data_IF_264070608914
#
_entry.id   IF_264070608914
#
_cell.length_a   1.000
_cell.length_b   1.000
_cell.length_c   1.000
_cell.angle_alpha   90.00
_cell.angle_beta   90.00
_cell.angle_gamma   90.00
#
_symmetry.space_group_name_H-M   'P 1'
#
loop_
_entity.id
_entity.type
_entity.pdbx_description
1 polymer ?
#
# COMPACT_ATOMS: atom_id res chain seq x y z
N UNK A 1 36.63 -29.14 1.27
CA UNK A 1 36.12 -28.60 0.26
C UNK A 1 34.49 -29.17 0.62
N UNK A 2 33.34 -28.22 1.17
CA UNK A 2 32.12 -28.35 1.68
C UNK A 2 31.55 -26.89 1.74
N UNK A 3 30.51 -26.90 0.82
CA UNK A 3 30.00 -26.06 0.58
C UNK A 3 28.48 -25.60 1.25
N UNK A 4 28.71 -25.56 2.22
CA UNK A 4 27.45 -24.92 3.13
C UNK A 4 26.24 -24.09 2.42
N UNK A 5 24.93 -25.08 1.61
CA UNK A 5 24.33 -23.81 0.95
C UNK A 5 23.41 -22.62 2.31
N UNK A 6 23.76 -21.44 2.16
CA UNK A 6 22.90 -20.75 2.99
C UNK A 6 21.52 -20.84 2.28
N UNK A 7 20.50 -21.40 3.57
CA UNK A 7 19.24 -21.10 3.12
C UNK A 7 18.92 -19.69 3.46
N UNK A 8 18.59 -18.65 2.21
CA UNK A 8 18.29 -17.45 2.82
C UNK A 8 16.80 -17.52 3.26
N UNK A 9 16.51 -17.52 4.59
CA UNK A 9 15.05 -17.01 4.73
C UNK A 9 14.77 -15.62 5.02
N UNK A 10 14.18 -15.38 3.86
CA UNK A 10 13.38 -13.96 3.96
C UNK A 10 12.41 -14.05 5.72
N UNK A 11 13.08 -13.08 6.42
CA UNK A 11 11.40 -12.96 7.33
C UNK A 11 10.85 -11.91 6.45
N UNK A 12 9.92 -12.43 5.87
CA UNK A 12 8.81 -11.86 5.52
C UNK A 12 7.62 -11.15 6.88
N UNK A 13 7.78 -9.74 6.25
CA UNK A 13 7.16 -8.93 7.43
C UNK A 13 5.53 -8.95 7.65
N UNK A 14 4.80 -9.56 8.39
CA UNK A 14 3.88 -10.34 8.43
C UNK A 14 3.06 -8.78 9.11
N UNK A 15 2.02 -8.42 8.36
CA UNK A 15 1.33 -7.38 8.19
C UNK A 15 0.12 -7.93 9.21
N UNK A 16 -0.13 -7.04 10.62
CA UNK A 16 -1.23 -7.67 11.13
C UNK A 16 -2.67 -7.66 10.60
N UNK A 17 -3.53 -9.01 10.96
CA UNK A 17 -4.85 -8.12 11.02
C UNK A 17 -5.15 -6.91 11.88
N UNK A 18 -6.03 -5.97 11.42
CA UNK A 18 -6.56 -5.29 11.13
C UNK A 18 -6.08 -4.04 10.39
N UNK A 19 -4.70 -3.88 10.12
CA UNK A 19 -4.06 -3.03 9.28
C UNK A 19 -4.52 -3.80 7.97
N UNK A 20 -4.42 -4.88 7.08
CA UNK A 20 -5.07 -4.91 5.94
C UNK A 20 -6.22 -5.83 6.01
N UNK A 21 -7.09 -5.28 6.76
CA UNK A 21 -8.36 -5.67 7.44
C UNK A 21 -9.18 -3.36 6.88
N UNK A 22 -8.10 -3.20 7.18
CA UNK A 22 -8.31 -1.37 6.45
C UNK A 22 -7.94 -1.24 5.10
N UNK A 23 -7.22 -1.92 4.40
CA UNK A 23 -6.77 -2.00 3.17
C UNK A 23 -8.08 -2.63 2.24
N UNK A 24 -8.30 -4.28 2.89
CA UNK A 24 -9.58 -4.77 2.09
C UNK A 24 -10.91 -3.85 2.83
N UNK A 25 -11.37 -3.36 3.99
CA UNK A 25 -12.19 -1.94 3.70
C UNK A 25 -12.45 -0.93 2.85
N UNK A 26 -11.53 -0.91 2.58
CA UNK A 26 -11.09 0.18 1.52
C UNK A 26 -11.61 -0.17 -0.49
N UNK A 27 -11.18 -1.52 -0.20
CA UNK A 27 -10.88 -2.27 -1.64
C UNK A 27 -13.26 -2.55 -1.34
N UNK A 28 -13.26 -2.84 -0.40
CA UNK A 28 -14.70 -3.12 -0.62
C UNK A 28 -15.79 -1.81 -1.04
N UNK A 29 -15.35 -0.40 -0.19
CA UNK A 29 -16.19 0.46 -0.29
C UNK A 29 -15.72 1.10 -2.31
N UNK A 30 -14.46 0.70 -2.84
CA UNK A 30 -13.69 1.19 -4.10
C UNK A 30 -14.72 0.41 -5.10
N UNK A 31 -15.18 -0.77 -4.89
CA UNK A 31 -15.89 -2.34 -5.14
C UNK A 31 -17.51 -1.63 -5.19
N UNK A 32 -18.01 -0.83 -4.13
CA UNK A 32 -19.33 -0.60 -3.62
C UNK A 32 -19.63 0.80 -5.03
N UNK A 33 -18.93 1.51 -4.62
CA UNK A 33 -18.62 2.76 -5.74
C UNK A 33 -18.48 2.71 -6.98
N UNK A 34 -17.63 2.05 -7.62
CA UNK A 34 -17.42 1.32 -8.76
C UNK A 34 -18.56 0.91 -9.21
N UNK A 35 -19.13 -0.16 -8.93
CA UNK A 35 -20.72 -1.05 -9.19
C UNK A 35 -21.41 -0.05 -8.97
N UNK A 36 -21.49 0.65 -7.95
CA UNK A 36 -22.76 1.79 -8.53
C UNK A 36 -22.79 2.94 -9.43
N UNK A 37 -21.59 3.25 -9.25
CA UNK A 37 -21.66 4.82 -10.71
C UNK A 37 -22.16 3.79 -11.84
N UNK A 38 -21.22 2.08 -12.63
CA UNK A 38 -22.10 1.86 -13.54
C UNK A 38 -23.34 1.29 -13.26
N UNK A 39 -24.03 0.92 -12.40
CA UNK A 39 -25.48 0.67 -12.05
C UNK A 39 -25.85 0.81 -10.44
N UNK A 40 -26.62 1.81 -10.78
CA UNK A 40 -27.93 2.42 -9.79
C UNK A 40 -28.21 1.40 -8.77
N UNK A 41 -28.71 0.69 -8.95
CA UNK A 41 -29.71 -0.36 -8.88
C UNK A 41 -29.10 -1.60 -8.27
N UNK A 42 -27.43 -2.11 -8.56
CA UNK A 42 -26.96 -3.26 -8.29
C UNK A 42 -26.82 -3.37 -6.25
N UNK A 43 -27.28 -4.36 -6.49
CA UNK A 43 -26.93 -4.58 -4.58
C UNK A 43 -26.09 -5.75 -4.42
N UNK A 44 -25.17 -5.48 -3.56
CA UNK A 44 -24.11 -6.42 -3.01
C UNK A 44 -25.10 -7.11 -2.64
N UNK A 45 -24.48 -8.96 -2.71
CA UNK A 45 -25.12 -9.53 -2.51
C UNK A 45 -24.38 -11.48 -1.69
N UNK A 46 -23.19 -10.42 -1.70
CA UNK A 46 -22.44 -11.76 -0.63
C UNK A 46 -21.10 -10.96 -0.76
N UNK A 47 -20.46 -11.04 0.44
CA UNK A 47 -19.01 -10.63 1.14
C UNK A 47 -18.52 -11.90 1.56
N UNK A 48 -17.51 -12.60 1.31
CA UNK A 48 -17.03 -13.45 1.87
C UNK A 48 -15.86 -13.22 2.43
N UNK A 49 -14.89 -13.04 3.34
CA UNK A 49 -13.69 -13.04 3.95
C UNK A 49 -12.98 -14.34 4.23
N UNK A 50 -11.50 -14.81 3.27
CA UNK A 50 -10.70 -15.40 3.47
C UNK A 50 -9.66 -15.30 4.00
N UNK A 51 -8.74 -16.45 4.58
CA UNK A 51 -7.27 -16.44 4.91
C UNK A 51 -7.11 -17.31 4.67
N UNK A 52 -5.52 -17.44 4.00
CA UNK A 52 -4.87 -18.52 2.98
C UNK A 52 -3.89 -17.97 3.16
N UNK A 53 -3.08 -19.54 2.88
CA UNK A 53 -1.37 -19.73 2.53
C UNK A 53 -0.69 -19.25 1.25
N UNK A 54 0.06 -19.15 0.55
CA UNK A 54 0.80 -19.40 -0.62
C UNK A 54 0.43 -20.62 -0.86
N UNK A 55 -0.38 -20.51 -2.44
CA UNK A 55 -0.73 -22.02 -2.70
C UNK A 55 -2.26 -23.08 -1.84
N UNK A 56 -2.80 -21.93 -0.93
CA UNK A 56 -4.35 -22.21 -0.61
C UNK A 56 -5.27 -21.95 -1.94
N UNK A 57 -6.40 -22.69 -1.46
CA UNK A 57 -7.33 -22.37 -2.55
C UNK A 57 -8.74 -21.71 -1.62
N UNK A 58 -9.10 -20.87 -1.31
CA UNK A 58 -10.58 -20.32 -1.14
C UNK A 58 -11.54 -20.64 -1.95
N UNK A 59 -12.61 -20.63 -0.96
CA UNK A 59 -14.05 -21.08 -1.72
C UNK A 59 -15.29 -20.60 -1.30
N UNK A 60 -16.08 -20.54 -2.16
CA UNK A 60 -17.33 -19.54 -1.84
C UNK A 60 -18.14 -20.20 -3.18
N UNK A 61 -19.37 -20.48 -2.61
CA UNK A 61 -20.77 -20.24 -3.68
C UNK A 61 -21.81 -19.56 -3.59
N UNK A 62 -21.85 -18.70 -5.03
CA UNK A 62 -22.75 -17.44 -5.41
C UNK A 62 -24.07 -18.53 -6.03
N UNK A 63 -25.16 -17.81 -6.10
CA UNK A 63 -26.67 -18.31 -6.12
C UNK A 63 -26.99 -17.64 -7.28
N UNK A 64 -26.74 -17.82 -8.42
CA UNK A 64 -27.02 -16.66 -9.48
C UNK A 64 -27.87 -17.16 -10.32
N UNK A 65 -29.07 -16.25 -11.01
CA UNK A 65 -29.94 -16.44 -12.12
C UNK A 65 -29.81 -16.02 -13.40
N UNK A 66 -30.38 -16.80 -14.15
CA UNK A 66 -30.11 -16.16 -15.82
C UNK A 66 -31.07 -15.11 -16.45
N UNK A 67 -30.66 -14.52 -16.72
CA UNK A 67 -30.74 -13.29 -17.25
C UNK A 67 -30.76 -12.11 -16.38
N UNK A 68 -29.69 -12.68 -15.06
CA UNK A 68 -29.19 -11.22 -14.16
C UNK A 68 -27.69 -11.05 -14.42
N UNK A 69 -27.42 -9.29 -14.60
CA UNK A 69 -26.30 -9.24 -14.59
C UNK A 69 -25.29 -9.38 -12.92
N UNK A 70 -24.18 -10.13 -12.82
CA UNK A 70 -23.22 -10.31 -11.84
C UNK A 70 -21.75 -9.48 -11.77
N UNK A 71 -21.51 -9.19 -10.91
CA UNK A 71 -19.67 -8.45 -10.41
C UNK A 71 -19.38 -9.39 -9.23
N UNK A 72 -17.79 -9.83 -9.92
CA UNK A 72 -17.90 -10.97 -8.27
C UNK A 72 -16.24 -9.99 -8.02
N UNK A 73 -15.59 -9.76 -7.10
CA UNK A 73 -14.26 -9.16 -7.16
C UNK A 73 -13.93 -10.33 -6.11
N UNK A 74 -12.71 -10.61 -6.66
CA UNK A 74 -11.81 -10.96 -5.59
C UNK A 74 -10.02 -9.92 -5.06
N UNK A 75 -10.33 -9.45 -3.68
CA UNK A 75 -9.40 -8.86 -3.80
C UNK A 75 -8.33 -9.04 -2.64
N UNK A 76 -7.08 -9.19 -2.38
CA UNK A 76 -6.26 -9.89 -1.57
C UNK A 76 -5.76 -8.42 -0.66
N UNK A 77 -4.69 -8.86 0.59
CA UNK A 77 -4.93 -7.78 1.37
C UNK A 77 -2.83 -7.33 1.23
N UNK A 78 -2.52 -6.39 2.00
CA UNK A 78 -1.21 -6.01 1.42
C UNK A 78 -0.16 -6.84 1.70
N UNK A 79 -0.29 -8.15 2.41
CA UNK A 79 0.86 -8.95 2.38
C UNK A 79 0.65 -10.07 0.98
N UNK A 80 0.14 -9.77 0.18
CA UNK A 80 0.09 -10.33 -1.35
C UNK A 80 -0.35 -9.71 -2.29
N UNK A 81 0.50 -9.87 -3.52
CA UNK A 81 0.81 -9.50 -4.67
C UNK A 81 -0.10 -10.13 -5.75
N UNK A 82 -0.65 -11.27 -5.68
CA UNK A 82 -1.42 -12.17 -6.76
C UNK A 82 -2.62 -13.39 -5.82
N UNK A 83 -3.52 -13.07 -6.84
CA UNK A 83 -4.38 -14.40 -6.68
C UNK A 83 -4.96 -14.09 -7.97
N UNK A 84 -4.84 -15.64 -8.40
CA UNK A 84 -6.00 -16.82 -8.99
C UNK A 84 -7.16 -16.01 -8.51
N UNK A 85 -8.56 -15.91 -9.50
CA UNK A 85 -10.01 -16.36 -9.49
C UNK A 85 -10.93 -17.01 -10.13
N UNK A 86 -11.78 -18.06 -10.00
CA UNK A 86 -11.94 -19.16 -11.17
C UNK A 86 -13.59 -18.64 -10.44
N UNK A 87 -14.18 -18.75 -11.64
CA UNK A 87 -15.72 -18.86 -11.50
C UNK A 87 -16.20 -20.39 -12.50
N UNK A 88 -16.80 -20.97 -11.86
CA UNK A 88 -17.50 -22.27 -12.08
C UNK A 88 -18.59 -22.85 -11.68
N UNK A 89 -19.16 -23.53 -13.29
CA UNK A 89 -20.60 -23.77 -12.75
C UNK A 89 -20.38 -25.44 -12.85
N UNK A 90 -20.82 -26.29 -12.19
CA UNK A 90 -20.68 -27.88 -12.43
C UNK A 90 -19.76 -28.65 -12.52
N UNK A 91 -18.73 -27.54 -12.04
CA UNK A 91 -16.93 -28.00 -12.32
C UNK A 91 -16.40 -27.40 -13.99
N UNK A 92 -17.55 -26.71 -14.81
CA UNK A 92 -17.20 -26.30 -16.46
C UNK A 92 -16.58 -24.97 -15.38
N UNK A 93 -15.04 -24.25 -15.94
CA UNK A 93 -14.84 -23.06 -15.64
C UNK A 93 -15.83 -22.09 -16.56
N UNK A 94 -16.05 -21.15 -16.36
CA UNK A 94 -16.37 -19.95 -17.31
C UNK A 94 -16.12 -18.74 -17.04
N UNK A 95 -15.72 -18.20 -16.14
CA UNK A 95 -14.39 -17.21 -16.44
C UNK A 95 -12.86 -17.82 -15.32
N UNK A 96 -11.92 -17.13 -15.55
CA UNK A 96 -10.48 -17.31 -14.50
C UNK A 96 -9.87 -16.14 -15.34
N UNK A 97 -9.21 -15.61 -14.36
CA UNK A 97 -8.01 -14.32 -14.10
C UNK A 97 -6.93 -15.32 -13.69
N UNK A 98 -5.72 -15.51 -14.07
CA UNK A 98 -4.36 -16.08 -13.29
C UNK A 98 -3.00 -15.16 -13.74
N UNK A 99 -3.13 -13.81 -14.38
CA UNK A 99 -2.37 -12.91 -14.54
C UNK A 99 -1.28 -12.45 -13.86
N UNK A 100 -1.60 -12.60 -12.78
CA UNK A 100 -1.23 -11.71 -12.00
C UNK A 100 -1.50 -10.47 -10.87
N UNK A 101 -2.43 -10.38 -11.14
CA UNK A 101 -3.56 -9.45 -10.07
C UNK A 101 -3.62 -9.75 -8.93
N UNK A 102 -3.84 -8.76 -7.92
CA UNK A 102 -4.32 -8.98 -6.53
C UNK A 102 -5.39 -8.49 -6.41
N UNK A 103 -6.29 -7.75 -7.58
CA UNK A 103 -7.51 -7.66 -7.42
C UNK A 103 -8.46 -8.06 -8.60
N UNK A 104 -8.66 -9.72 -8.87
CA UNK A 104 -9.76 -10.24 -10.11
C UNK A 104 -10.73 -9.46 -10.12
N UNK A 105 -11.40 -8.95 -11.17
CA UNK A 105 -12.91 -8.83 -11.19
C UNK A 105 -13.58 -9.48 -12.12
N UNK A 106 -14.48 -10.05 -12.40
CA UNK A 106 -15.58 -10.70 -13.42
C UNK A 106 -16.64 -9.85 -13.81
N UNK A 107 -17.43 -9.41 -14.17
CA UNK A 107 -18.64 -9.24 -14.80
C UNK A 107 -19.72 -9.89 -15.69
N UNK A 108 -20.31 -10.07 -15.94
CA UNK A 108 -20.95 -10.92 -16.86
C UNK A 108 -22.84 -10.84 -16.56
N UNK A 109 -23.37 -11.00 -17.85
CA UNK A 109 -25.13 -11.81 -17.68
C UNK A 109 -25.22 -13.11 -17.26
N UNK A 110 -25.81 -13.70 -16.77
CA UNK A 110 -25.76 -15.05 -16.26
C UNK A 110 -26.68 -16.07 -17.39
N UNK A 111 -26.17 -16.75 -17.94
CA UNK A 111 -26.98 -17.70 -18.81
C UNK A 111 -28.00 -18.59 -18.52
N UNK A 112 -27.16 -18.99 -16.91
CA UNK A 112 -27.78 -20.34 -16.69
C UNK A 112 -27.64 -19.81 -15.11
N UNK A 113 -29.25 -20.29 -14.13
CA UNK A 113 -29.15 -20.01 -12.92
C UNK A 113 -28.22 -21.78 -12.92
N UNK A 114 -28.23 -21.16 -10.91
CA UNK A 114 -26.97 -22.69 -10.50
C UNK A 114 -26.41 -21.87 -8.89
N UNK A 115 -25.57 -23.06 -8.76
CA UNK A 115 -24.83 -22.62 -7.59
C UNK A 115 -23.54 -22.56 -8.12
N UNK A 116 -22.97 -21.24 -8.29
CA UNK A 116 -21.56 -21.28 -9.23
C UNK A 116 -20.55 -21.47 -8.20
N UNK A 117 -19.68 -21.62 -8.14
CA UNK A 117 -17.81 -21.54 -7.32
C UNK A 117 -17.49 -21.25 -7.57
N UNK A 118 -16.93 -19.47 -6.74
CA UNK A 118 -15.63 -19.06 -7.16
C UNK A 118 -14.45 -19.31 -6.19
N UNK A 119 -13.72 -19.64 -6.65
CA UNK A 119 -12.39 -20.08 -6.19
C UNK A 119 -11.13 -18.91 -6.19
N UNK A 120 -10.52 -19.06 -5.33
CA UNK A 120 -9.40 -18.20 -5.31
C UNK A 120 -8.40 -18.94 -4.64
N UNK A 121 -7.07 -19.16 -5.54
CA UNK A 121 -5.97 -19.21 -4.71
C UNK A 121 -4.91 -18.28 -4.57
N UNK A 122 -4.30 -18.32 -3.19
CA UNK A 122 -3.42 -17.29 -2.77
C UNK A 122 -2.21 -17.72 -3.77
N UNK A 123 -1.45 -16.83 -4.58
CA UNK A 123 -0.39 -17.44 -5.21
C UNK A 123 0.68 -16.79 -4.50
N UNK A 124 1.02 -16.00 -4.19
CA UNK A 124 2.35 -14.87 -3.41
C UNK A 124 1.49 -14.58 -2.01
N UNK A 125 2.42 -14.37 -1.43
CA UNK A 125 1.93 -14.34 0.04
C UNK A 125 3.22 -13.86 1.29
N UNK A 126 3.46 -13.16 1.55
CA UNK A 126 4.50 -12.72 2.32
C UNK A 126 4.42 -12.57 3.53
N UNK A 127 3.31 -13.40 3.99
CA UNK A 127 3.17 -13.78 5.81
C UNK A 127 2.76 -15.39 5.73
N UNK A 128 3.00 -16.16 6.88
CA UNK A 128 2.31 -17.12 7.12
C UNK A 128 0.97 -17.26 6.70
N UNK A 129 -0.52 -16.45 6.12
CA UNK A 129 -1.57 -16.29 5.97
C UNK A 129 -1.99 -15.08 5.58
N UNK A 130 -1.79 -14.99 4.32
CA UNK A 130 -2.61 -13.29 3.83
C UNK A 130 -4.31 -13.59 3.68
N UNK A 131 -4.85 -12.13 3.91
CA UNK A 131 -6.33 -12.17 3.79
C UNK A 131 -6.52 -11.91 2.39
N UNK A 132 -8.08 -12.68 2.09
CA UNK A 132 -8.60 -11.75 0.82
C UNK A 132 -10.12 -11.50 1.08
N UNK A 133 -11.41 -10.85 0.27
CA UNK A 133 -12.39 -11.45 0.42
C UNK A 133 -12.48 -11.83 -1.29
N UNK A 134 -14.06 -12.26 -1.16
CA UNK A 134 -14.80 -12.43 -2.36
C UNK A 134 -16.08 -11.71 -2.14
N UNK A 135 -16.10 -10.45 -2.46
CA UNK A 135 -17.53 -9.14 -3.07
C UNK A 135 -18.34 -9.51 -4.22
N UNK A 136 -19.21 -10.12 -3.74
CA UNK A 136 -20.46 -10.08 -5.21
C UNK A 136 -21.80 -9.21 -5.10
N UNK A 137 -21.86 -9.01 -6.07
CA UNK A 137 -22.83 -7.82 -6.57
C UNK A 137 -24.08 -8.91 -7.64
N UNK A 138 -25.27 -8.35 -7.70
CA UNK A 138 -26.39 -8.27 -8.59
C UNK A 138 -26.82 -7.27 -9.10
N UNK A 139 -27.22 -6.71 -10.35
CA UNK A 139 -27.80 -6.02 -10.67
C UNK A 139 -28.04 -6.19 -12.75
N UNK A 140 -27.62 -4.98 -13.14
CA UNK A 140 -28.67 -5.19 -14.91
C UNK A 140 -27.97 -4.42 -15.65
N UNK A 141 -26.86 -3.73 -15.48
CA UNK A 141 -25.63 -3.84 -16.05
C UNK A 141 -24.16 -4.55 -15.95
N UNK A 142 -23.63 -4.60 -17.08
CA UNK A 142 -21.91 -5.37 -17.06
C UNK A 142 -21.63 -4.04 -16.73
N UNK A 143 -20.58 -4.19 -15.19
CA UNK A 143 -19.36 -3.21 -14.65
C UNK A 143 -18.39 -4.09 -15.61
N UNK A 144 -17.58 -2.80 -16.53
CA UNK A 144 -16.39 -3.02 -16.92
C UNK A 144 -15.66 -4.01 -16.38
N UNK A 145 -15.45 -5.04 -15.64
CA UNK A 145 -14.34 -6.05 -15.12
C UNK A 145 -13.47 -5.56 -15.85
N UNK A 146 -12.01 -5.05 -15.51
CA UNK A 146 -10.96 -5.24 -16.44
C UNK A 146 -10.36 -6.63 -17.50
N UNK A 147 -9.91 -5.67 -18.46
CA UNK A 147 -11.02 -6.82 -19.83
C UNK A 147 -12.32 -5.87 -20.21
N UNK A 148 -11.64 -5.01 -21.73
CA UNK A 148 -12.42 -4.30 -22.03
C UNK A 148 -13.30 -3.13 -21.69
N UNK A 149 -13.05 -2.18 -21.40
CA UNK A 149 -13.38 -0.76 -21.72
C UNK A 149 -14.21 0.12 -20.47
N UNK A 150 -13.97 -0.28 -19.32
CA UNK A 150 -14.12 0.41 -18.14
C UNK A 150 -12.74 1.93 -18.49
N UNK A 151 -13.18 3.24 -18.30
CA UNK A 151 -12.15 4.41 -18.12
C UNK A 151 -11.95 3.88 -16.62
N UNK A 152 -10.89 3.30 -15.99
CA UNK A 152 -10.29 2.86 -14.55
C UNK A 152 -9.68 4.50 -13.56
N UNK A 153 -9.36 5.51 -15.07
CA UNK A 153 -8.68 6.69 -14.64
C UNK A 153 -9.35 7.91 -13.83
N UNK A 154 -10.62 7.60 -14.32
CA UNK A 154 -11.88 8.82 -12.93
C UNK A 154 -11.53 8.48 -11.83
N UNK A 155 -11.74 7.29 -11.47
CA UNK A 155 -12.00 6.31 -10.20
C UNK A 155 -10.33 6.34 -9.68
N UNK A 156 -9.31 6.55 -10.47
CA UNK A 156 -7.97 6.71 -9.43
C UNK A 156 -7.91 7.56 -9.49
N UNK A 157 -8.25 9.02 -10.44
CA UNK A 157 -8.16 10.19 -9.66
C UNK A 157 -9.06 10.73 -8.70
N UNK A 158 -10.23 9.73 -8.49
CA UNK A 158 -11.19 9.71 -6.93
C UNK A 158 -10.07 9.17 -5.62
N UNK A 159 -9.51 8.24 -5.95
CA UNK A 159 -8.71 7.64 -4.41
C UNK A 159 -7.78 8.55 -4.47
N UNK A 160 -7.20 9.04 -5.50
CA UNK A 160 -6.15 10.14 -5.11
C UNK A 160 -6.78 11.50 -4.64
N UNK A 161 -7.50 11.96 -5.06
CA UNK A 161 -7.85 13.23 -4.15
C UNK A 161 -8.61 12.92 -2.59
N UNK A 162 -9.31 11.67 -2.75
CA UNK A 162 -9.65 11.35 -1.31
C UNK A 162 -8.20 11.40 -0.61
N UNK A 163 -7.76 10.51 -0.24
CA UNK A 163 -6.04 10.26 0.09
C UNK A 163 -5.29 11.80 0.52
N UNK A 164 -5.35 12.85 -0.51
CA UNK A 164 -4.66 14.12 -0.17
C UNK A 164 -5.52 14.87 0.88
N UNK A 165 -6.92 14.69 0.46
CA UNK A 165 -7.97 15.78 1.52
C UNK A 165 -7.95 15.05 2.39
N UNK A 166 -7.34 13.64 3.28
CA UNK A 166 -7.41 12.83 4.76
C UNK A 166 -6.25 13.59 4.96
N UNK A 167 -4.94 13.61 4.45
CA UNK A 167 -4.18 14.52 4.42
C UNK A 167 -3.84 15.85 5.08
N UNK A 168 -4.30 16.51 4.01
CA UNK A 168 -4.78 18.06 4.10
C UNK A 168 -6.30 18.47 3.10
N UNK A 169 -7.11 18.73 4.11
CA UNK A 169 -8.62 18.98 3.41
C UNK A 169 -8.36 20.51 2.70
N UNK A 170 -7.73 21.20 2.64
CA UNK A 170 -6.44 22.38 2.40
C UNK A 170 -5.89 22.43 0.58
N UNK A 171 -5.78 21.40 0.25
CA UNK A 171 -4.89 20.85 -0.61
C UNK A 171 -5.34 21.30 -1.83
N UNK A 172 -4.51 21.78 -2.77
CA UNK A 172 -5.47 22.32 -4.17
C UNK A 172 -5.00 21.23 -5.56
N UNK A 173 -5.72 20.74 -5.80
CA UNK A 173 -5.52 19.99 -7.51
C UNK A 173 -5.44 20.82 -8.37
N UNK A 174 -4.00 20.74 -8.97
CA UNK A 174 -3.43 21.50 -9.96
C UNK A 174 -4.69 20.74 -11.03
N UNK A 175 -4.45 22.03 -12.72
CA UNK A 175 -4.88 20.85 -13.51
C UNK A 175 -4.30 19.49 -14.31
N UNK A 176 -5.27 18.76 -14.53
CA UNK A 176 -4.98 16.90 -14.22
C UNK A 176 -4.73 16.93 -15.83
N UNK A 177 -3.36 16.30 -15.88
CA UNK A 177 -3.00 16.11 -17.83
C UNK A 177 -3.61 14.38 -18.00
N UNK A 178 -3.94 14.31 -19.50
CA UNK A 178 -4.66 12.80 -19.47
C UNK A 178 -4.40 12.91 -20.80
N UNK A 179 -3.48 11.89 -21.39
CA UNK A 179 -2.69 11.06 -22.76
C UNK A 179 -3.09 9.96 -22.94
N UNK A 180 -2.15 9.48 -24.01
CA UNK A 180 -2.18 8.03 -24.35
C UNK A 180 -0.36 7.81 -25.31
N UNK A 181 0.22 6.79 -24.44
CA UNK A 181 1.51 6.69 -24.70
C UNK A 181 1.38 5.28 -25.71
N UNK A 182 2.03 4.39 -26.83
CA UNK A 182 2.53 3.53 -26.68
C UNK A 182 3.67 2.71 -25.97
N UNK A 183 3.75 1.50 -25.51
CA UNK A 183 5.02 0.90 -25.17
C UNK A 183 6.03 1.70 -25.63
N UNK A 184 7.33 1.85 -24.51
CA UNK A 184 8.49 2.93 -24.91
C UNK A 184 8.07 4.48 -24.84
N UNK A 185 6.82 4.93 -25.18
CA UNK A 185 6.87 5.88 -25.39
C UNK A 185 6.56 7.07 -24.02
N UNK A 186 7.71 8.39 -24.51
CA UNK A 186 7.26 9.24 -23.13
C UNK A 186 7.13 10.54 -23.62
N UNK A 187 6.38 10.86 -22.66
CA UNK A 187 5.43 12.26 -22.66
C UNK A 187 5.33 13.00 -21.50
N UNK A 188 6.10 14.55 -21.87
CA UNK A 188 5.92 15.54 -20.62
C UNK A 188 5.60 16.65 -20.98
N UNK A 189 4.89 17.21 -19.24
CA UNK A 189 4.50 18.22 -19.02
C UNK A 189 5.10 19.34 -18.39
N UNK A 190 4.90 20.34 -18.82
CA UNK A 190 5.79 21.78 -18.28
C UNK A 190 4.84 22.18 -16.72
N UNK A 191 5.22 22.18 -15.93
CA UNK A 191 4.77 22.06 -14.10
C UNK A 191 5.23 23.52 -13.69
N UNK A 192 5.08 24.82 -12.87
CA UNK A 192 4.81 25.67 -12.42
C UNK A 192 4.72 25.31 -10.64
N UNK A 193 6.15 25.22 -10.38
CA UNK A 193 6.26 24.89 -8.56
C UNK A 193 6.71 26.01 -7.81
N UNK A 194 6.20 26.04 -6.65
CA UNK A 194 6.40 27.15 -5.66
C UNK A 194 7.63 27.06 -4.28
N UNK A 195 8.39 27.20 -4.17
CA UNK A 195 9.34 27.13 -3.12
C UNK A 195 8.62 26.90 -1.66
N UNK A 196 8.76 26.27 -1.26
CA UNK A 196 8.52 25.92 0.37
C UNK A 196 6.92 25.14 0.59
N UNK A 197 6.42 25.14 -0.38
CA UNK A 197 5.53 24.06 -1.29
C UNK A 197 5.52 22.60 -1.10
N UNK A 198 4.43 21.87 -0.19
CA UNK A 198 4.45 20.37 -0.60
C UNK A 198 3.85 19.99 -1.96
N UNK A 199 4.14 18.97 -2.57
CA UNK A 199 3.61 18.56 -3.91
C UNK A 199 3.41 16.86 -3.84
N UNK A 200 2.12 16.58 -4.02
CA UNK A 200 2.12 15.23 -4.24
C UNK A 200 1.21 15.10 -5.77
N UNK A 201 2.61 13.98 -6.24
CA UNK A 201 2.20 13.96 -7.92
C UNK A 201 1.78 12.70 -7.89
N UNK A 202 0.84 12.21 -9.07
CA UNK A 202 0.04 10.69 -9.32
C UNK A 202 0.40 10.28 -10.74
N UNK A 203 0.94 9.40 -11.32
CA UNK A 203 0.39 8.99 -12.18
C UNK A 203 0.09 7.43 -12.36
N UNK A 204 -1.17 7.36 -13.12
CA UNK A 204 -2.16 5.88 -12.83
C UNK A 204 -2.88 5.75 -14.76
N UNK A 205 -2.08 4.81 -15.04
CA UNK A 205 -2.48 4.04 -16.38
C UNK A 205 -3.93 3.44 -16.47
N UNK A 206 -4.80 3.23 -17.33
CA UNK A 206 -5.79 2.45 -17.63
C UNK A 206 -5.49 0.96 -17.52
N UNK A 207 -6.47 -0.14 -17.94
CA UNK A 207 -6.64 -1.43 -17.12
C UNK A 207 -5.50 -2.02 -18.46
N UNK A 208 -5.39 -1.74 -19.24
CA UNK A 208 -4.45 -1.80 -20.62
C UNK A 208 -3.04 -1.90 -20.17
N UNK A 209 -2.70 -1.25 -19.11
CA UNK A 209 -1.12 -1.09 -18.87
C UNK A 209 -0.65 -1.79 -17.68
N UNK A 210 0.27 -2.45 -17.22
CA UNK A 210 1.00 -2.86 -16.03
C UNK A 210 2.17 -2.28 -15.89
N UNK A 211 2.69 -1.50 -16.38
CA UNK A 211 3.88 -0.66 -15.46
C UNK A 211 4.20 0.37 -16.39
N UNK A 212 4.29 1.82 -15.64
CA UNK A 212 4.22 3.43 -15.82
C UNK A 212 5.07 3.94 -15.34
N UNK A 213 6.47 4.82 -15.49
CA UNK A 213 7.51 5.29 -15.32
C UNK A 213 7.00 7.31 -15.02
N UNK A 214 7.01 7.50 -13.54
CA UNK A 214 6.93 8.81 -13.37
C UNK A 214 8.43 9.56 -12.60
N UNK A 215 8.13 10.60 -13.32
CA UNK A 215 9.66 11.31 -13.46
C UNK A 215 9.70 13.02 -13.25
N UNK A 216 9.91 13.92 -12.07
CA UNK A 216 10.16 14.98 -12.47
C UNK A 216 11.57 15.66 -12.23
N UNK A 217 11.87 16.25 -12.92
CA UNK A 217 13.15 17.03 -13.60
C UNK A 217 12.97 18.43 -13.29
N UNK A 218 14.25 19.22 -13.27
CA UNK A 218 13.93 20.64 -13.42
C UNK A 218 15.54 20.86 -14.38
N UNK A 219 15.30 21.32 -15.43
CA UNK A 219 16.72 21.70 -16.48
C UNK A 219 17.26 20.12 -16.88
N UNK A 220 18.45 19.90 -16.25
CA UNK A 220 18.95 18.01 -17.06
C UNK A 220 19.11 17.67 -15.59
N UNK A 221 18.60 18.35 -14.40
CA UNK A 221 18.83 17.37 -12.80
C UNK A 221 17.58 16.41 -13.11
N UNK A 222 17.65 15.05 -13.01
CA UNK A 222 16.56 14.49 -11.84
C UNK A 222 16.19 14.99 -10.41
N UNK A 223 14.63 15.04 -10.39
CA UNK A 223 14.65 15.69 -8.93
C UNK A 223 14.33 14.32 -7.95
N UNK A 224 12.94 13.24 -8.96
CA UNK A 224 12.85 12.05 -7.88
C UNK A 224 12.36 11.41 -9.47
N UNK A 225 12.58 9.90 -9.85
CA UNK A 225 12.08 9.24 -10.49
C UNK A 225 11.73 7.88 -9.86
N UNK A 226 10.37 7.51 -10.57
CA UNK A 226 9.75 6.22 -10.22
C UNK A 226 10.10 5.10 -11.20
N UNK A 227 10.32 3.84 -10.89
CA UNK A 227 10.93 3.22 -12.19
C UNK A 227 10.92 1.74 -11.51
N UNK A 228 10.56 1.47 -10.48
CA UNK A 228 10.00 0.45 -9.74
C UNK A 228 8.25 0.12 -10.96
N UNK A 229 8.22 -1.68 -11.31
CA UNK A 229 7.22 -1.93 -12.12
C UNK A 229 5.50 -1.64 -11.45
N UNK A 230 4.98 -0.73 -12.17
CA UNK A 230 3.79 -1.26 -11.14
C UNK A 230 2.94 0.34 -12.28
N UNK A 231 1.30 0.43 -11.99
CA UNK A 231 0.58 0.82 -12.87
C UNK A 231 0.21 2.69 -12.15
N UNK A 232 0.85 2.77 -10.85
CA UNK A 232 -0.06 3.81 -10.22
C UNK A 232 0.90 4.50 -9.35
N UNK A 233 2.31 5.07 -9.75
CA UNK A 233 3.65 5.35 -9.25
C UNK A 233 3.14 7.36 -8.81
N UNK A 234 3.42 7.38 -7.38
CA UNK A 234 2.87 8.13 -6.60
C UNK A 234 4.10 8.74 -5.83
N UNK A 235 4.50 9.52 -5.61
CA UNK A 235 5.81 10.34 -4.56
C UNK A 235 5.07 11.98 -3.66
N UNK A 236 5.13 12.31 -2.90
CA UNK A 236 5.26 13.10 -2.40
C UNK A 236 6.23 14.11 -2.00
N UNK A 237 6.68 15.59 -2.67
CA UNK A 237 8.14 16.29 -2.49
C UNK A 237 7.74 17.70 -2.31
N UNK A 238 8.77 18.58 -1.56
CA UNK A 238 8.51 19.63 -0.87
C UNK A 238 9.74 20.56 -1.56
N UNK A 239 9.06 21.35 -2.88
CA UNK A 239 9.42 22.27 -3.59
C UNK A 239 10.55 22.93 -2.74
N UNK A 240 11.93 23.19 -2.81
CA UNK A 240 13.22 24.26 -2.61
C UNK A 240 13.39 25.14 -2.97
N UNK A 241 12.53 25.28 -4.43
CA UNK A 241 12.97 26.24 -4.89
C UNK A 241 11.74 26.64 -5.84
N UNK A 242 11.57 27.55 -6.43
CA UNK A 242 10.27 27.62 -7.14
C UNK A 242 10.68 27.82 -8.53
N UNK A 243 10.26 27.52 -9.59
CA UNK A 243 9.74 27.97 -11.39
C UNK A 243 9.48 26.98 -11.92
N UNK A 244 9.87 26.36 -13.12
CA UNK A 244 9.23 25.77 -14.10
C UNK A 244 10.27 24.17 -13.70
N UNK A 245 9.36 22.74 -13.79
CA UNK A 245 9.30 21.77 -13.65
C UNK A 245 9.48 20.79 -14.81
N UNK A 246 10.04 20.05 -15.52
CA UNK A 246 9.23 18.82 -16.17
C UNK A 246 8.53 17.71 -15.61
N UNK A 247 7.92 17.04 -15.47
CA UNK A 247 6.79 16.48 -15.47
C UNK A 247 6.51 15.65 -16.83
N UNK A 248 7.59 13.93 -16.55
CA UNK A 248 7.72 13.19 -17.47
C UNK A 248 7.37 11.49 -17.47
N UNK A 249 6.32 11.32 -17.71
CA UNK A 249 5.85 9.85 -18.04
C UNK A 249 6.23 9.02 -18.63
N UNK A 250 6.75 8.29 -18.89
CA UNK A 250 6.80 6.43 -19.53
C UNK A 250 5.84 5.80 -19.45
N UNK A 251 5.53 4.84 -20.67
CA UNK A 251 4.66 3.81 -20.41
C UNK A 251 5.68 2.49 -21.26
N UNK A 252 6.00 1.83 -19.73
CA UNK A 252 6.85 0.59 -20.16
C UNK A 252 6.60 -0.54 -19.98
N UNK A 253 4.98 -0.86 -19.97
CA UNK A 253 4.21 -1.89 -20.03
C UNK A 253 2.85 -1.74 -20.69
N UNK A 254 2.16 -2.18 -21.80
CA UNK A 254 0.87 -1.59 -22.10
C UNK A 254 0.31 -2.75 -23.47
N UNK A 255 -0.58 -3.83 -23.56
CA UNK A 255 -1.16 -4.22 -23.81
C UNK A 255 -1.60 -4.23 -25.04
N UNK A 256 -2.05 -3.05 -25.87
CA UNK A 256 -2.61 -2.54 -26.70
C UNK A 256 -1.70 -1.28 -27.41
N UNK A 257 -2.29 -1.14 -28.72
CA UNK A 257 -1.90 -0.04 -29.57
C UNK A 257 -1.15 1.22 -28.71
N UNK A 258 -1.73 1.72 -27.64
CA UNK A 258 -1.73 3.15 -26.72
C UNK A 258 -2.66 2.42 -25.80
N UNK A 259 -1.84 2.67 -24.32
CA UNK A 259 -2.48 2.62 -22.96
C UNK A 259 -2.70 4.16 -22.84
N UNK A 260 -3.84 4.57 -22.25
CA UNK A 260 -4.30 5.99 -21.32
C UNK A 260 -3.99 6.33 -19.95
N UNK A 261 -3.31 6.75 -19.57
CA UNK A 261 -2.80 7.50 -18.77
C UNK A 261 -3.18 8.84 -17.97
N UNK A 262 -3.38 9.17 -16.74
CA UNK A 262 -3.64 10.39 -16.22
C UNK A 262 -2.61 10.82 -14.87
N UNK A 263 -1.88 12.11 -15.18
CA UNK A 263 -1.51 12.90 -14.02
C UNK A 263 -2.04 13.43 -13.12
N UNK A 264 -2.01 13.34 -11.92
CA UNK A 264 -2.86 14.44 -11.17
C UNK A 264 -1.67 15.13 -9.95
N UNK A 265 -1.40 16.31 -9.88
CA UNK A 265 -0.79 17.04 -8.48
C UNK A 265 -1.47 17.81 -7.88
N UNK A 266 -0.89 17.51 -6.35
CA UNK A 266 -1.74 18.40 -5.70
C UNK A 266 -0.70 19.90 -4.88
N UNK A 267 -1.08 20.69 -4.26
CA UNK A 267 -0.55 21.79 -4.31
C UNK A 267 -0.84 21.61 -2.36
N UNK A 268 0.38 21.88 -1.21
CA UNK A 268 -0.50 22.29 0.19
C UNK A 268 0.76 22.63 0.25
N UNK A 269 0.74 23.70 1.95
CA UNK A 269 1.86 24.20 2.45
C UNK A 269 2.07 23.36 3.85
N UNK A 270 1.15 21.94 4.01
CA UNK A 270 1.47 21.19 4.69
C UNK A 270 2.17 19.75 4.57
N UNK A 271 2.90 18.97 4.83
CA UNK A 271 3.10 17.73 4.25
C UNK A 271 2.16 16.86 3.89
N UNK A 272 2.00 16.62 2.57
CA UNK A 272 0.71 15.63 2.06
C UNK A 272 1.24 13.80 2.00
N UNK A 273 2.61 13.29 2.41
CA UNK A 273 2.40 12.20 3.05
C UNK A 273 2.42 11.80 4.05
N UNK A 274 1.66 10.86 4.08
CA UNK A 274 0.26 9.89 4.74
C UNK A 274 1.04 8.41 5.66
N UNK A 275 2.26 8.21 5.16
CA UNK A 275 2.83 6.95 5.40
C UNK A 275 3.05 6.80 6.57
N UNK A 276 3.58 7.79 7.65
CA UNK A 276 4.08 7.51 8.79
C UNK A 276 2.56 7.63 9.90
N UNK A 277 1.46 8.68 9.11
CA UNK A 277 0.28 8.78 10.32
C UNK A 277 -0.51 7.74 9.74
N UNK A 278 -0.27 6.54 8.82
CA UNK A 278 -0.66 5.36 8.64
C UNK A 278 0.26 4.30 9.32
N UNK A 279 1.80 4.31 9.46
CA UNK A 279 2.40 3.63 10.51
C UNK A 279 1.70 3.67 11.63
N UNK A 280 1.94 4.82 12.36
CA UNK A 280 1.20 4.94 13.54
C UNK A 280 -0.03 4.68 14.09
N UNK A 281 -0.93 4.43 12.95
CA UNK A 281 -2.59 3.92 13.05
C UNK A 281 -2.31 2.37 13.01
N UNK A 282 -1.13 1.82 12.53
CA UNK A 282 -1.41 0.46 12.68
C UNK A 282 -0.53 0.14 14.03
N UNK A 283 0.65 0.24 14.02
CA UNK A 283 1.24 0.52 15.42
C UNK A 283 0.23 0.44 16.80
N UNK A 284 -0.50 1.07 16.73
CA UNK A 284 -1.25 1.39 17.69
C UNK A 284 -2.69 0.32 17.69
N UNK A 285 -3.02 -0.26 16.49
CA UNK A 285 -4.02 -1.56 16.51
C UNK A 285 -3.15 -2.40 16.58
N UNK A 286 -1.71 -2.69 16.23
CA UNK A 286 -1.29 -4.24 16.88
C UNK A 286 -0.94 -3.74 18.36
N UNK A 287 -0.31 -3.40 18.68
CA UNK A 287 0.08 -3.35 20.10
C UNK A 287 -1.40 -3.11 20.96
N UNK A 288 -2.95 -2.67 20.61
CA UNK A 288 -3.85 -2.39 21.21
C UNK A 288 -4.51 -4.15 21.39
N UNK A 289 -4.43 -4.79 19.95
CA UNK A 289 -4.53 -6.29 20.09
C UNK A 289 -3.68 -7.04 20.85
N UNK A 290 -2.57 -6.84 20.76
CA UNK A 290 -1.91 -8.11 21.34
C UNK A 290 -1.63 -7.55 22.92
N UNK A 291 -1.91 -6.28 23.55
CA UNK A 291 -2.17 -5.84 24.83
C UNK A 291 -2.62 -4.20 24.94
N UNK A 292 -4.01 -5.03 25.02
CA UNK A 292 -5.36 -3.98 25.53
C UNK A 292 -4.88 -2.98 26.46
N UNK A 293 -3.91 -3.65 27.52
CA UNK A 293 -3.89 -2.23 28.48
C UNK A 293 -2.59 -1.62 28.31
N UNK A 294 -1.76 -1.74 27.29
CA UNK A 294 -0.65 -1.27 27.14
C UNK A 294 -0.88 0.58 26.33
N UNK A 295 -0.32 1.63 26.68
CA UNK A 295 -0.25 2.53 26.80
C UNK A 295 0.86 3.01 25.61
N UNK A 296 0.41 4.49 24.89
CA UNK A 296 2.02 4.66 24.13
C UNK A 296 2.27 5.38 25.39
N UNK A 297 3.72 5.41 25.05
CA UNK A 297 4.84 5.78 25.79
C UNK A 297 5.10 7.21 25.34
N UNK A 298 5.65 7.24 23.78
CA UNK A 298 5.83 8.50 22.94
C UNK A 298 5.42 8.47 21.44
N UNK A 299 5.24 9.13 21.01
CA UNK A 299 5.33 9.40 19.61
C UNK A 299 6.70 10.47 19.24
N UNK A 300 7.32 10.19 18.85
CA UNK A 300 7.97 11.51 17.82
C UNK A 300 8.68 11.41 16.86
N UNK A 301 7.99 11.95 15.85
CA UNK A 301 8.73 12.34 14.30
C UNK A 301 9.95 13.63 14.18
N UNK A 302 10.30 13.40 13.67
CA UNK A 302 11.11 14.38 12.83
C UNK A 302 11.79 14.32 11.48
N UNK A 303 11.90 15.38 10.44
CA UNK A 303 12.79 14.96 9.41
C UNK A 303 14.66 14.55 9.65
N UNK A 304 15.18 13.70 8.57
CA UNK A 304 16.77 13.47 8.97
C UNK A 304 16.93 13.41 7.75
N UNK A 305 17.92 14.09 7.37
CA UNK A 305 19.02 13.72 6.23
C UNK A 305 19.99 12.41 6.51
N UNK A 306 20.19 11.54 4.99
CA UNK A 306 20.98 10.53 5.13
C UNK A 306 22.18 10.74 5.96
N UNK A 307 22.76 9.29 6.47
CA UNK A 307 23.64 9.01 7.53
C UNK A 307 23.30 9.97 8.70
N UNK A 308 22.33 11.21 9.10
CA UNK A 308 21.80 11.44 10.51
C UNK A 308 21.26 10.78 11.28
N UNK A 309 21.01 10.89 12.96
CA UNK A 309 20.89 9.89 13.43
C UNK A 309 19.61 10.95 14.38
N UNK A 310 18.09 10.08 14.51
CA UNK A 310 17.44 10.22 15.91
C UNK A 310 18.14 9.84 16.90
N UNK A 311 18.39 10.28 18.35
CA UNK A 311 18.17 10.23 19.30
C UNK A 311 17.66 10.52 20.79
N UNK A 312 17.29 9.54 21.17
CA UNK A 312 15.34 10.03 22.37
C UNK A 312 15.93 9.48 23.63
N UNK A 313 16.04 10.15 25.04
CA UNK A 313 16.17 9.88 25.88
C UNK A 313 14.55 9.43 26.77
N UNK A 314 14.89 8.60 27.14
CA UNK A 314 13.54 7.72 27.61
C UNK A 314 13.80 6.90 29.50
N UNK A 315 12.39 6.87 30.06
CA UNK A 315 12.99 6.47 31.71
C UNK A 315 12.31 4.89 31.24
N UNK A 316 12.51 4.09 31.39
CA UNK A 316 12.02 2.56 31.23
C UNK A 316 11.98 2.18 33.44
N UNK A 317 10.56 1.25 32.99
CA UNK A 317 10.42 0.97 34.67
C UNK A 317 10.71 -0.92 34.55
N UNK A 318 11.58 -1.48 35.44
CA UNK A 318 11.98 -3.03 35.40
C UNK A 318 10.23 -4.08 35.68
N UNK A 319 10.41 -4.55 35.05
CA UNK A 319 9.29 -5.66 34.99
C UNK A 319 8.19 -5.31 33.50
N UNK A 320 8.08 -4.20 33.30
CA UNK A 320 7.39 -3.66 32.04
C UNK A 320 8.05 -4.11 30.72
N UNK A 321 6.57 -4.47 29.94
CA UNK A 321 7.25 -4.52 28.55
C UNK A 321 7.21 -3.33 27.78
N UNK A 322 8.51 -3.32 26.68
CA UNK A 322 7.88 -2.27 25.97
C UNK A 322 8.06 -2.54 24.18
N UNK A 323 7.25 -2.05 23.49
CA UNK A 323 7.21 -2.29 22.43
C UNK A 323 7.81 -0.76 21.93
N UNK A 324 8.53 -1.09 20.76
CA UNK A 324 9.01 0.14 19.83
C UNK A 324 9.11 -0.24 18.26
N UNK A 325 8.83 0.79 17.59
CA UNK A 325 8.73 0.80 16.01
C UNK A 325 9.84 2.03 15.91
N UNK A 326 10.35 2.10 15.14
CA UNK A 326 11.01 3.01 14.01
C UNK A 326 9.74 3.15 13.01
N UNK A 327 9.77 4.17 11.85
CA UNK A 327 8.84 4.40 10.60
C UNK A 327 9.39 5.52 9.95
N UNK A 328 9.63 4.93 8.88
CA UNK A 328 9.90 5.96 7.94
C UNK A 328 9.27 6.22 6.90
N UNK A 329 9.15 7.63 6.34
CA UNK A 329 8.23 7.99 5.09
C UNK A 329 9.17 7.15 3.63
N UNK A 330 8.11 7.43 2.68
CA UNK A 330 7.92 6.67 1.34
C UNK A 330 9.19 6.95 0.79
N UNK A 331 10.09 8.00 1.29
CA UNK A 331 11.29 8.43 0.57
C UNK A 331 12.92 7.75 1.14
N UNK A 332 12.43 6.70 2.34
CA UNK A 332 13.10 6.18 2.98
C UNK A 332 12.86 4.62 2.64
N UNK A 333 13.99 3.47 2.42
CA UNK A 333 14.02 2.70 2.15
C UNK A 333 14.94 1.63 3.47
N UNK A 334 15.74 2.11 4.29
CA UNK A 334 16.54 1.45 5.38
C UNK A 334 16.83 2.71 6.45
N UNK A 335 16.31 2.20 7.66
CA UNK A 335 16.41 2.65 9.08
C UNK A 335 16.93 1.82 9.77
N UNK A 336 17.65 1.80 11.17
CA UNK A 336 17.72 0.97 12.12
C UNK A 336 17.39 1.48 13.11
N UNK A 337 16.76 0.76 14.50
CA UNK A 337 16.12 0.89 15.27
C UNK A 337 17.40 0.04 16.81
N UNK A 338 17.82 0.97 17.73
CA UNK A 338 18.80 0.42 18.70
C UNK A 338 17.96 0.91 20.04
N UNK A 339 18.01 0.26 20.95
CA UNK A 339 17.64 0.56 22.58
C UNK A 339 19.32 0.48 22.56
N UNK A 340 19.77 1.17 23.89
CA UNK A 340 20.76 1.17 24.48
C UNK A 340 20.62 1.61 25.55
N UNK A 341 21.78 1.52 26.86
CA UNK A 341 21.61 1.96 28.08
C UNK A 341 23.09 1.98 28.58
N UNK A 342 23.43 3.29 29.20
CA UNK A 342 25.00 3.88 29.54
C UNK A 342 25.87 3.31 28.00
N UNK A 343 25.88 3.42 26.77
CA UNK A 343 26.20 3.40 26.12
C UNK A 343 26.74 2.10 25.44
N UNK A 344 25.69 1.04 25.88
CA UNK A 344 25.60 -0.12 25.56
C UNK A 344 24.54 -0.51 24.88
N UNK A 345 24.32 -1.30 23.46
CA UNK A 345 23.13 -1.82 23.20
C UNK A 345 22.56 -2.66 24.44
N UNK A 346 21.56 -3.09 23.73
CA UNK A 346 20.06 -3.80 24.66
C UNK A 346 19.66 -4.74 24.08
N UNK A 347 18.67 -3.88 23.14
CA UNK A 347 18.58 -4.66 21.82
C UNK A 347 18.16 -3.39 21.06
N UNK A 348 17.99 -4.14 19.64
CA UNK A 348 18.69 -3.94 18.02
C UNK A 348 17.50 -4.69 17.20
N UNK A 349 17.41 -4.06 16.29
CA UNK A 349 16.91 -4.26 14.88
C UNK A 349 17.91 -3.65 13.86
N UNK A 350 17.95 -3.92 12.99
CA UNK A 350 19.63 -3.46 11.97
C UNK A 350 19.10 -4.62 10.76
N UNK A 351 18.07 -4.74 10.11
CA UNK A 351 17.37 -5.18 8.95
C UNK A 351 17.26 -4.31 8.14
N UNK A 352 17.82 -4.23 6.78
CA UNK A 352 17.52 -3.14 6.07
C UNK A 352 16.74 -2.57 5.45
N UNK A 353 15.43 -2.36 6.44
CA UNK A 353 13.98 -2.07 5.96
C UNK A 353 13.32 -0.59 6.76
N UNK A 354 12.49 0.25 6.52
CA UNK A 354 11.94 1.09 6.90
C UNK A 354 10.63 1.35 7.75
N UNK A 355 11.16 -0.21 8.43
CA UNK A 355 9.97 -0.66 9.88
C UNK A 355 11.22 -1.03 11.12
N UNK A 356 11.90 -0.95 11.12
CA UNK A 356 12.44 -1.96 12.27
C UNK A 356 11.77 -1.78 13.96
N UNK A 357 11.56 -3.00 14.51
CA UNK A 357 10.51 -3.03 15.71
C UNK A 357 11.06 -4.33 16.56
N UNK A 358 10.64 -3.69 17.50
CA UNK A 358 11.19 -5.38 18.48
C UNK A 358 10.15 -5.00 20.09
N UNK A 359 9.73 -5.78 20.70
CA UNK A 359 8.97 -5.68 22.14
C UNK A 359 10.84 -6.51 22.99
N UNK A 360 10.44 -5.49 23.77
CA UNK A 360 11.55 -5.84 24.95
C UNK A 360 10.85 -5.84 26.50
N UNK A 361 11.28 -6.69 27.24
CA UNK A 361 11.26 -6.59 28.87
C UNK A 361 12.10 -5.74 29.75
N UNK A 362 11.77 -4.80 30.54
CA UNK A 362 13.03 -4.02 30.94
C UNK A 362 13.25 -4.90 32.29
N UNK A 363 14.50 -4.82 32.53
CA UNK A 363 15.40 -6.10 33.41
C UNK A 363 15.58 -5.05 34.99
N UNK A 364 15.85 -3.44 34.44
CA UNK A 364 16.12 -2.49 35.27
C UNK A 364 15.47 -1.27 35.46
N UNK A 365 15.06 -0.45 36.03
CA UNK A 365 14.51 0.68 35.89
C UNK A 365 15.70 2.12 35.98
N UNK A 366 15.40 3.43 34.90
CA UNK A 366 15.97 4.49 34.58
C UNK A 366 16.30 4.18 33.40
N UNK A 367 17.01 5.60 33.07
CA UNK A 367 17.73 6.27 31.94
C UNK A 367 18.02 4.85 30.78
N UNK A 368 17.61 5.28 29.36
CA UNK A 368 17.95 4.74 28.10
C UNK A 368 18.05 5.48 27.54
N UNK A 369 18.58 5.13 25.89
CA UNK A 369 18.70 5.66 25.15
C UNK A 369 17.95 5.00 23.73
N UNK A 370 17.18 5.65 22.62
CA UNK A 370 16.93 5.20 21.65
C UNK A 370 17.11 5.74 20.35
N UNK A 371 17.98 4.92 19.96
CA UNK A 371 19.10 5.28 18.51
C UNK A 371 18.37 4.86 17.49
N UNK A 372 17.84 5.72 15.98
CA UNK A 372 17.20 5.68 14.86
C UNK A 372 18.20 6.46 14.39
N UNK A 373 19.48 5.73 13.11
CA UNK A 373 20.22 6.15 11.94
C UNK A 373 19.66 5.76 11.12
N UNK A 374 19.39 7.32 9.74
CA UNK A 374 18.85 7.40 8.57
C UNK A 374 19.96 6.56 7.82
N UNK A 375 19.66 5.48 7.10
CA UNK A 375 20.56 5.02 6.39
C UNK A 375 20.55 5.21 5.12
N UNK A 376 19.66 4.75 4.37
CA UNK A 376 19.05 4.94 3.15
C UNK A 376 17.77 6.00 2.88
N UNK A 377 18.11 6.91 1.93
CA UNK A 377 16.40 8.07 1.57
C UNK A 377 17.17 9.02 0.56
N UNK A 378 16.05 8.33 -0.46
CA UNK A 378 16.07 9.21 -1.90
C UNK A 378 15.41 10.69 -1.85
N UNK A 379 15.66 11.02 -0.74
CA UNK A 379 15.49 12.83 -1.44
C UNK A 379 16.53 13.80 -0.17
N UNK A 380 16.30 15.00 0.24
CA UNK A 380 17.50 15.95 1.03
C UNK A 380 17.39 15.36 2.61
N UNK A 381 16.31 14.88 2.48
CA UNK A 381 15.65 14.37 3.98
C UNK A 381 14.42 13.77 4.20
N UNK A 382 14.69 12.68 5.21
CA UNK A 382 13.57 11.61 5.13
C UNK A 382 12.73 12.20 6.37
N UNK A 383 11.53 11.68 7.11
CA UNK A 383 10.77 11.56 7.79
C UNK A 383 11.00 10.49 8.37
N UNK A 384 11.05 10.40 9.47
CA UNK A 384 11.09 9.37 10.25
C UNK A 384 10.26 9.35 11.90
N UNK A 385 9.82 8.51 12.60
CA UNK A 385 8.90 8.09 13.75
C UNK A 385 9.80 7.27 14.58
N UNK A 386 9.99 7.82 15.79
CA UNK A 386 9.83 6.73 17.13
C UNK A 386 8.84 6.32 17.86
N UNK A 387 7.95 5.35 17.55
CA UNK A 387 7.00 4.92 18.81
C UNK A 387 6.90 3.89 19.13
N UNK A 388 6.34 4.71 20.29
CA UNK A 388 7.39 3.66 21.79
C UNK A 388 5.42 3.45 22.63
N UNK A 389 5.41 1.97 23.13
CA UNK A 389 4.37 1.64 23.50
C UNK A 389 5.02 1.09 25.55
N UNK A 390 4.25 1.05 26.40
CA UNK A 390 4.79 0.31 27.34
C UNK A 390 3.24 -0.37 28.58
N UNK A 391 3.29 -1.82 28.21
CA UNK A 391 2.98 -2.50 28.44
C UNK A 391 3.01 -3.89 29.41
N UNK A 392 2.45 -4.99 29.18
CA UNK A 392 2.83 -6.01 29.79
C UNK A 392 2.90 -7.21 29.38
N UNK A 393 2.91 -7.16 27.95
CA UNK A 393 3.11 -8.31 26.74
C UNK A 393 3.72 -8.13 26.09
N UNK A 394 4.31 -9.54 25.52
CA UNK A 394 5.25 -8.92 24.30
C UNK A 394 4.07 -9.03 22.93
N UNK A 395 4.53 -7.51 22.52
CA UNK A 395 3.81 -7.78 21.12
C UNK A 395 4.14 -8.50 19.80
N UNK A 396 5.36 -8.33 19.56
CA UNK A 396 6.57 -9.73 18.82
C UNK A 396 7.47 -10.36 19.95
N UNK A 397 8.11 -11.41 19.29
CA UNK A 397 8.85 -12.42 19.87
C UNK A 397 9.90 -12.94 19.12
N UNK A 398 10.99 -12.96 19.88
CA UNK A 398 12.43 -12.91 19.44
C UNK A 398 12.93 -14.44 18.55
#
# INVERSE_FOLDING_TARGET
>A
MKKLALVSVLAALSVPAWAADSYLSSAQEINRNTVKAADAQARQIQLRHLNLKAGETGRTTLNVQAGKTYTVFGDCDTDCSNIDMTVSLNGTEVHSERGGSDAPVFSWVADKSGAYQVEVLMKDCSDSRCRAHVQAFEGTQVVSSGGSGGDWLPEAQKVNRNKILEADPTAVERPIFTHSLAEDEKHSETVQLTAGKYYAFFADCDTECSDIDLTLSRGSQTIRSLTDSGDAPEFVWRASQSGEYKLTVSMEDCDTDKCRYSTQIFESNKDLDTSLVNAHKTNREVVQHKDASARELMLRETRLPQGQTLTIPLNLRAGKVYTFYGDCDNACSDIDLTLSRNGREVKSDTMADSVPLFSWRANRSGAYTVTIPMKECSTEDCAVSAHIFEGSKMVYED
#
